data_IF_157378800360
#
_entry.id   IF_157378800360
#
_cell.length_a   1.000
_cell.length_b   1.000
_cell.length_c   1.000
_cell.angle_alpha   90.00
_cell.angle_beta   90.00
_cell.angle_gamma   90.00
#
_symmetry.space_group_name_H-M   'P 1'
#
loop_
_entity.id
_entity.type
_entity.pdbx_description
1 polymer ?
#
# COMPACT_ATOMS: atom_id res chain seq x y z
N UNK A 1 1.02 3.24 1.55
CA UNK A 1 2.47 4.02 2.04
C UNK A 1 2.16 3.65 3.39
N UNK A 2 2.77 2.53 3.96
CA UNK A 2 3.24 2.42 5.38
C UNK A 2 4.33 3.28 5.66
N UNK A 3 4.66 4.36 6.43
CA UNK A 3 5.76 5.10 6.96
C UNK A 3 5.93 4.56 8.50
N UNK A 4 6.82 4.46 9.07
CA UNK A 4 7.96 4.50 10.21
C UNK A 4 8.93 5.51 10.39
N UNK A 5 9.17 6.27 11.41
CA UNK A 5 9.57 7.84 11.24
C UNK A 5 11.28 7.54 11.79
N UNK A 6 11.91 8.57 10.22
CA UNK A 6 13.52 9.02 10.90
C UNK A 6 13.78 9.50 9.16
N UNK A 7 13.51 10.34 9.27
CA UNK A 7 15.13 11.43 8.10
C UNK A 7 15.42 10.88 6.69
N UNK A 8 14.67 9.94 6.53
CA UNK A 8 14.66 9.88 4.77
C UNK A 8 12.90 8.78 4.63
N UNK A 9 12.05 9.14 3.26
CA UNK A 9 10.85 8.59 3.19
C UNK A 9 11.34 7.52 2.60
N UNK A 10 11.74 6.06 3.76
CA UNK A 10 12.12 4.80 3.34
C UNK A 10 10.71 4.41 2.62
N UNK A 11 9.95 3.82 1.17
CA UNK A 11 8.80 3.23 0.65
C UNK A 11 9.37 2.25 1.19
N UNK A 12 8.75 1.21 2.04
CA UNK A 12 8.77 -0.18 2.10
C UNK A 12 8.05 -1.43 1.21
N UNK A 13 6.81 -0.84 0.49
CA UNK A 13 6.01 -1.11 -0.37
C UNK A 13 5.42 -0.22 -1.24
N UNK A 14 4.74 -0.55 -2.70
CA UNK A 14 4.36 0.12 -3.36
C UNK A 14 3.56 -0.98 -4.46
N UNK A 15 1.90 -0.23 -4.90
CA UNK A 15 1.50 -1.04 -5.72
C UNK A 15 1.80 0.37 -7.09
N UNK A 16 2.08 -0.84 -8.28
CA UNK A 16 2.37 0.08 -9.53
C UNK A 16 1.57 -0.06 -10.37
N UNK A 17 0.57 0.76 -10.50
CA UNK A 17 -1.08 0.69 -11.65
C UNK A 17 -0.20 0.30 -12.93
N UNK A 18 0.78 0.78 -13.93
CA UNK A 18 1.11 -0.02 -14.80
C UNK A 18 2.04 -1.41 -15.45
N UNK A 19 2.41 -1.68 -14.34
CA UNK A 19 2.33 -3.24 -14.45
C UNK A 19 1.82 -4.15 -13.18
N UNK A 20 0.60 -3.28 -12.76
CA UNK A 20 -0.08 -3.96 -11.77
C UNK A 20 0.06 -5.34 -11.10
N UNK A 21 1.22 -4.49 -10.02
CA UNK A 21 1.89 -5.20 -9.42
C UNK A 21 2.15 -4.53 -8.16
N UNK A 22 2.41 -5.13 -6.45
CA UNK A 22 2.74 -4.58 -5.63
C UNK A 22 4.63 -4.89 -5.32
N UNK A 23 5.47 -3.62 -5.14
CA UNK A 23 6.76 -4.18 -5.05
C UNK A 23 6.87 -4.14 -3.46
N UNK A 24 8.04 -4.73 -2.87
CA UNK A 24 8.10 -4.50 -1.35
C UNK A 24 9.30 -5.09 -1.87
N UNK A 25 10.25 -4.20 -0.50
CA UNK A 25 11.59 -4.11 -0.07
C UNK A 25 12.51 -5.45 -0.04
N UNK A 26 11.37 -6.36 0.63
CA UNK A 26 11.87 -7.52 1.28
C UNK A 26 10.92 -8.76 1.55
N UNK A 27 10.83 -9.89 1.77
CA UNK A 27 9.66 -11.07 2.16
C UNK A 27 9.62 -10.38 3.48
N UNK A 28 9.61 -10.19 4.27
CA UNK A 28 9.22 -9.45 5.66
C UNK A 28 8.17 -8.68 5.47
N UNK A 29 8.39 -7.73 4.79
CA UNK A 29 7.41 -6.56 4.42
C UNK A 29 6.23 -7.04 3.21
N UNK A 30 6.65 -7.82 2.46
CA UNK A 30 5.77 -8.67 1.44
C UNK A 30 5.06 -9.82 2.56
N UNK A 31 5.27 -10.57 3.28
CA UNK A 31 4.66 -11.14 4.13
C UNK A 31 3.87 -10.68 5.62
N UNK A 32 3.49 -9.23 5.47
CA UNK A 32 2.55 -8.50 6.43
C UNK A 32 1.48 -8.61 5.90
N UNK A 33 0.74 -9.06 6.10
CA UNK A 33 -0.82 -8.74 6.15
C UNK A 33 -1.53 -7.40 5.58
N UNK A 34 -0.88 -6.28 6.70
CA UNK A 34 -1.72 -5.12 6.28
C UNK A 34 -0.74 -4.09 5.15
N UNK A 35 0.48 -4.69 5.11
CA UNK A 35 1.08 -4.03 4.19
C UNK A 35 0.26 -4.47 2.72
N UNK A 36 0.33 -5.50 2.48
CA UNK A 36 -0.21 -6.57 1.49
C UNK A 36 -1.56 -5.47 1.19
N UNK A 37 -2.40 -5.87 1.92
CA UNK A 37 -4.39 -5.50 2.43
C UNK A 37 -4.19 -3.45 1.26
N UNK A 38 -3.16 -2.77 2.13
CA UNK A 38 -3.18 -1.10 1.79
C UNK A 38 -2.63 -0.85 0.47
N UNK A 39 -1.69 -1.89 -0.82
CA UNK A 39 -1.28 -1.89 -1.88
C UNK A 39 -1.89 -2.03 -2.36
N UNK A 40 -3.05 -3.69 -2.06
CA UNK A 40 -4.16 -4.17 -2.81
C UNK A 40 -4.91 -2.89 -2.64
N UNK A 41 -5.66 -2.34 -1.89
CA UNK A 41 -6.90 -1.07 -1.77
C UNK A 41 -6.28 -0.29 -2.93
N UNK A 42 -4.69 0.15 -2.53
CA UNK A 42 -4.42 0.71 -4.31
C UNK A 42 -5.10 0.08 -5.68
N UNK A 43 -4.52 -0.89 -5.87
CA UNK A 43 -5.00 -1.75 -6.86
C UNK A 43 -6.72 -1.29 -7.42
N UNK A 44 -7.74 -1.52 -6.31
CA UNK A 44 -8.85 -1.28 -6.46
C UNK A 44 -9.17 -0.24 -6.74
N UNK A 45 -8.17 1.04 -6.27
CA UNK A 45 -8.87 2.44 -6.44
C UNK A 45 -8.33 2.75 -7.72
N UNK A 46 -7.49 2.75 -8.01
CA UNK A 46 -6.63 2.69 -9.55
C UNK A 46 -7.36 2.30 -10.61
N UNK A 47 -8.41 1.14 -10.50
CA UNK A 47 -9.28 0.87 -11.32
C UNK A 47 -10.61 1.98 -11.99
N UNK A 48 -10.97 2.37 -10.38
CA UNK A 48 -11.98 3.33 -10.25
C UNK A 48 -11.27 4.95 -10.66
N UNK A 49 -10.69 4.91 -11.00
CA UNK A 49 -10.53 6.39 -11.49
C UNK A 49 -10.17 7.94 -10.51
N UNK A 50 -10.08 7.40 -9.07
CA UNK A 50 -10.72 8.29 -7.92
C UNK A 50 -9.16 8.64 -7.08
N UNK A 51 -8.47 9.82 -7.36
CA UNK A 51 -7.27 10.72 -7.33
C UNK A 51 -6.89 10.85 -5.89
N UNK A 52 -7.59 11.21 -5.00
CA UNK A 52 -8.10 12.09 -3.29
C UNK A 52 -8.37 11.31 -2.66
N UNK A 53 -7.38 11.38 -1.68
CA UNK A 53 -7.61 11.13 -0.31
C UNK A 53 -7.28 9.82 -0.05
N UNK A 54 -6.35 8.54 -0.61
CA UNK A 54 -6.49 7.46 -0.82
C UNK A 54 -5.51 6.72 0.24
N UNK A 55 -4.58 7.08 1.09
CA UNK A 55 -3.57 6.61 1.97
C UNK A 55 -4.67 6.58 3.15
N UNK A 56 -5.48 7.60 3.31
CA UNK A 56 -6.37 7.10 4.76
C UNK A 56 -7.54 5.69 4.73
N UNK A 57 -8.07 5.79 3.80
CA UNK A 57 -9.25 4.94 2.89
C UNK A 57 -8.03 3.46 2.90
N UNK A 58 -6.82 3.31 2.57
CA UNK A 58 -5.89 2.13 2.49
C UNK A 58 -5.43 1.52 3.98
N UNK A 59 -5.25 2.59 4.77
CA UNK A 59 -5.04 2.37 6.02
C UNK A 59 -6.25 1.60 6.86
N UNK A 60 -7.21 2.58 6.46
CA UNK A 60 -8.28 1.79 7.12
C UNK A 60 -9.52 0.14 6.68
N UNK A 61 -9.04 0.05 5.08
CA UNK A 61 -9.48 -1.30 4.67
C UNK A 61 -8.05 -1.97 5.39
N UNK A 62 -7.02 -2.02 5.37
CA UNK A 62 -6.44 -2.45 5.82
C UNK A 62 -6.55 -3.13 7.19
N UNK A 63 -6.51 -1.96 8.22
CA UNK A 63 -7.23 -2.19 9.72
C UNK A 63 -8.46 -3.01 9.70
N UNK A 64 -8.90 -3.07 9.08
CA UNK A 64 -10.90 -4.17 8.98
C UNK A 64 -10.43 -5.49 8.71
N UNK A 65 -9.12 -5.68 7.67
CA UNK A 65 -9.06 -6.99 7.27
C UNK A 65 -8.25 -7.80 7.56
N UNK A 66 -7.33 -7.09 8.01
CA UNK A 66 -6.09 -7.97 9.10
C UNK A 66 -6.37 -7.97 10.46
#
# INVERSE_FOLDING_TARGET
>A
MVQFKGKRRTVYAVYVPAEKKIYALNSDIFCNPFVILHEYYHHIRSKLGVHKGSEKHANMYAKEFH
#
